data_IF_280816836122
#
_entry.id   IF_280816836122
#
_cell.length_a   1.000
_cell.length_b   1.000
_cell.length_c   1.000
_cell.angle_alpha   90.00
_cell.angle_beta   90.00
_cell.angle_gamma   90.00
#
_symmetry.space_group_name_H-M   'P 1'
#
loop_
_entity.id
_entity.type
_entity.pdbx_description
1 polymer ?
#
# COMPACT_ATOMS: atom_id res chain seq x y z
N UNK A 1 -5.23 -37.09 2.57
CA UNK A 1 -5.28 -36.14 2.85
C UNK A 1 -4.92 -35.63 4.38
N UNK A 2 -3.91 -35.04 5.20
CA UNK A 2 -3.93 -34.99 6.78
C UNK A 2 -4.03 -33.65 6.89
N UNK A 3 -5.20 -33.60 7.23
CA UNK A 3 -5.47 -31.79 7.67
C UNK A 3 -4.60 -30.98 8.54
N UNK A 4 -3.67 -31.66 9.21
CA UNK A 4 -2.13 -31.24 10.00
C UNK A 4 -1.41 -30.55 8.94
N UNK A 5 -1.69 -30.93 7.93
CA UNK A 5 -0.36 -30.44 6.75
C UNK A 5 -0.96 -29.68 6.07
N UNK A 6 -2.43 -29.51 5.99
CA UNK A 6 -2.85 -28.65 4.96
C UNK A 6 -3.16 -27.13 6.38
N UNK A 7 -3.37 -27.30 7.32
CA UNK A 7 -2.95 -26.16 8.41
C UNK A 7 -1.64 -25.42 8.61
N UNK A 8 -0.91 -26.36 8.48
CA UNK A 8 0.74 -25.67 8.28
C UNK A 8 0.92 -24.82 6.95
N UNK A 9 0.50 -25.36 5.62
CA UNK A 9 0.85 -24.59 4.51
C UNK A 9 -0.41 -23.55 4.43
N UNK A 10 -1.82 -23.54 5.58
CA UNK A 10 -2.63 -22.48 5.03
C UNK A 10 -1.99 -21.15 5.94
N UNK A 11 -1.56 -21.54 7.62
CA UNK A 11 -0.69 -20.77 8.07
C UNK A 11 0.72 -20.33 7.40
N UNK A 12 1.67 -20.55 6.44
CA UNK A 12 2.85 -20.59 5.93
C UNK A 12 2.04 -19.32 4.60
N UNK A 13 1.03 -19.65 3.89
CA UNK A 13 0.52 -19.00 3.09
C UNK A 13 0.20 -17.58 3.63
N UNK A 14 -0.39 -17.47 4.90
CA UNK A 14 -0.92 -16.41 4.90
C UNK A 14 0.32 -15.45 5.58
N UNK A 15 1.20 -16.37 6.17
CA UNK A 15 2.40 -15.36 6.42
C UNK A 15 3.15 -14.89 5.38
N UNK A 16 3.39 -15.53 4.62
CA UNK A 16 3.62 -14.93 3.44
C UNK A 16 3.16 -13.63 2.90
N UNK A 17 1.99 -14.20 2.31
CA UNK A 17 1.03 -13.34 2.06
C UNK A 17 0.83 -11.56 2.83
N UNK A 18 1.22 -11.81 4.51
CA UNK A 18 1.01 -10.73 5.22
C UNK A 18 2.66 -9.35 5.56
N UNK A 19 3.54 -10.66 4.51
CA UNK A 19 4.88 -10.10 4.40
C UNK A 19 4.75 -9.06 2.93
N UNK A 20 4.50 -9.99 1.84
CA UNK A 20 3.83 -8.81 1.20
C UNK A 20 3.07 -7.75 1.30
N UNK A 21 2.14 -7.47 1.66
CA UNK A 21 1.63 -6.49 2.12
C UNK A 21 2.20 -5.56 3.05
N UNK A 22 3.44 -6.06 3.92
CA UNK A 22 4.02 -4.71 4.56
C UNK A 22 4.87 -4.78 3.19
N UNK A 23 5.44 -5.05 2.79
CA UNK A 23 6.40 -4.46 1.81
C UNK A 23 5.75 -3.46 0.79
N UNK A 24 4.44 -3.66 0.23
CA UNK A 24 3.96 -2.68 -1.04
C UNK A 24 3.20 -1.89 0.34
N UNK A 25 2.91 -1.82 1.51
CA UNK A 25 2.95 -0.89 2.43
C UNK A 25 3.77 0.84 2.50
N UNK A 26 4.73 -0.03 3.46
CA UNK A 26 6.05 0.52 3.11
C UNK A 26 6.77 1.13 1.83
N UNK A 27 6.18 0.45 0.60
CA UNK A 27 6.78 1.10 -1.13
C UNK A 27 5.49 2.26 -1.10
N UNK A 28 4.39 2.16 -0.62
CA UNK A 28 3.52 3.10 -1.35
C UNK A 28 3.45 4.53 0.13
N UNK A 29 3.70 4.37 1.56
CA UNK A 29 4.50 5.50 2.28
C UNK A 29 5.79 6.35 1.69
N UNK A 30 6.68 4.80 1.07
CA UNK A 30 7.79 6.36 0.16
C UNK A 30 7.32 7.08 -0.60
N UNK A 31 6.40 6.48 -1.87
CA UNK A 31 5.91 7.05 -3.24
C UNK A 31 4.85 8.05 -2.59
N UNK A 32 4.20 8.53 -1.11
CA UNK A 32 3.59 9.27 -0.84
C UNK A 32 4.52 10.89 -0.47
N UNK A 33 5.32 9.82 0.41
CA UNK A 33 6.91 10.89 0.42
C UNK A 33 7.07 11.72 -0.31
N UNK A 34 7.62 11.17 -1.69
CA UNK A 34 8.72 11.50 -2.75
C UNK A 34 7.24 12.21 -3.22
N UNK A 35 6.06 12.51 -3.02
CA UNK A 35 4.78 13.27 -3.95
C UNK A 35 4.86 14.41 -3.00
N UNK A 36 4.48 14.19 -1.85
CA UNK A 36 4.58 15.58 -0.47
C UNK A 36 6.21 16.35 -0.95
N UNK A 37 7.25 15.78 -0.67
CA UNK A 37 8.65 16.30 -1.31
C UNK A 37 8.22 16.75 -2.40
N UNK A 38 8.16 16.41 -3.73
CA UNK A 38 7.76 17.32 -5.08
C UNK A 38 6.95 17.97 -5.15
N UNK A 39 5.76 17.70 -4.22
CA UNK A 39 4.74 19.33 -4.15
C UNK A 39 5.29 20.19 -3.01
N UNK A 40 6.11 20.03 -2.39
CA UNK A 40 6.90 20.99 -1.27
C UNK A 40 7.64 21.83 -2.26
N UNK A 41 8.53 21.30 -3.40
CA UNK A 41 9.62 21.71 -3.86
C UNK A 41 8.69 22.29 -4.58
N UNK A 42 7.18 22.53 -5.33
CA UNK A 42 6.44 23.69 -6.76
C UNK A 42 6.69 22.33 -7.48
N UNK A 43 7.62 21.41 -7.34
CA UNK A 43 7.46 20.29 -8.42
C UNK A 43 6.25 19.23 -9.30
N UNK A 44 6.38 19.08 -10.77
CA UNK A 44 5.23 18.65 -10.86
C UNK A 44 5.56 16.74 -10.18
N UNK A 45 4.18 16.41 -9.90
CA UNK A 45 4.42 14.91 -8.78
C UNK A 45 2.93 14.26 -9.69
N UNK A 46 3.04 13.04 -9.38
CA UNK A 46 2.31 12.20 -9.75
C UNK A 46 1.55 11.63 -9.04
N UNK A 47 0.14 10.77 -8.69
CA UNK A 47 -0.26 9.67 -7.32
C UNK A 47 -0.37 7.88 -8.11
N UNK A 48 -0.11 8.11 -9.90
CA UNK A 48 0.02 7.03 -10.55
C UNK A 48 0.36 5.89 -9.70
N UNK A 49 2.04 6.16 -9.30
CA UNK A 49 2.56 4.85 -8.84
C UNK A 49 1.99 4.72 -6.98
N UNK A 50 1.55 5.45 -6.24
CA UNK A 50 0.74 5.43 -5.26
C UNK A 50 -0.50 4.59 -5.19
N UNK A 51 -1.34 5.10 -6.55
CA UNK A 51 -2.27 3.83 -6.97
C UNK A 51 -1.80 2.91 -7.34
N UNK A 52 -0.89 2.60 -8.24
CA UNK A 52 -0.71 0.94 -8.36
C UNK A 52 0.05 0.01 -7.35
N UNK A 53 0.72 0.92 -6.39
CA UNK A 53 0.75 -0.29 -4.53
C UNK A 53 -0.38 0.09 -4.32
N UNK A 54 -1.49 1.11 -4.00
CA UNK A 54 -2.83 0.94 -3.78
C UNK A 54 -3.64 -0.48 -4.29
N UNK A 55 -3.59 -0.35 -5.26
CA UNK A 55 -4.44 -1.15 -6.05
C UNK A 55 -3.49 -2.66 -5.78
N UNK A 56 -2.79 -2.74 -5.95
CA UNK A 56 -1.60 -4.37 -5.56
C UNK A 56 -1.81 -4.79 -4.46
N UNK A 57 -2.09 -3.74 -3.02
CA UNK A 57 -2.20 -4.06 -1.88
C UNK A 57 -3.65 -4.28 -1.70
N UNK A 58 -5.19 -4.00 -2.19
CA UNK A 58 -6.37 -4.15 -2.35
C UNK A 58 -6.74 -5.52 -3.54
N UNK A 59 -5.49 -6.03 -3.82
CA UNK A 59 -5.67 -6.99 -4.59
C UNK A 59 -5.16 -8.34 -3.35
N UNK A 60 -4.31 -8.08 -2.28
CA UNK A 60 -3.96 -9.28 -1.69
C UNK A 60 -5.35 -9.52 -0.66
N UNK A 61 -5.41 -10.90 -0.68
CA UNK A 61 -6.63 -11.38 0.30
C UNK A 61 -6.49 -11.73 1.59
N UNK A 62 -6.52 -10.66 2.46
CA UNK A 62 -5.84 -10.48 3.34
C UNK A 62 -7.54 -10.56 4.51
N UNK A 63 -8.17 -11.05 4.87
CA UNK A 63 -9.61 -11.14 5.79
C UNK A 63 -10.03 -9.74 6.68
N UNK A 64 -8.48 -9.71 7.47
CA UNK A 64 -8.56 -8.52 8.80
C UNK A 64 -7.62 -7.32 7.96
N UNK A 65 -7.30 -6.96 6.86
CA UNK A 65 -6.93 -5.88 6.21
C UNK A 65 -8.31 -5.47 5.20
N UNK A 66 -8.49 -3.97 5.68
CA UNK A 66 -9.41 -3.09 4.80
C UNK A 66 -8.37 -2.60 3.62
N UNK A 67 -9.48 -2.73 2.28
CA UNK A 67 -9.51 -2.30 1.36
C UNK A 67 -9.30 -0.46 1.76
N UNK A 68 -7.72 0.18 0.84
CA UNK A 68 -7.64 1.52 0.78
C UNK A 68 -7.72 2.13 -0.10
N UNK A 69 -8.27 3.75 0.13
CA UNK A 69 -8.65 4.29 -0.88
C UNK A 69 -7.34 5.13 -1.63
N UNK A 70 -7.56 5.39 -3.00
CA UNK A 70 -6.63 6.06 -4.15
C UNK A 70 -6.59 7.08 -3.70
N UNK A 71 -5.25 7.62 -4.12
CA UNK A 71 -4.71 9.08 -3.50
C UNK A 71 -4.98 10.29 -4.70
N UNK A 72 -5.43 10.87 -4.60
CA UNK A 72 -5.60 12.26 -5.53
C UNK A 72 -4.83 13.24 -5.13
N UNK A 73 -4.39 13.89 -6.21
CA UNK A 73 -3.38 15.27 -6.48
C UNK A 73 -3.57 16.01 -5.16
N UNK A 74 -4.97 16.09 -4.86
CA UNK A 74 -5.62 17.17 -4.56
C UNK A 74 -5.63 16.39 -2.65
N UNK A 75 -5.50 15.92 -2.81
CA UNK A 75 -4.84 15.77 -0.97
C UNK A 75 -3.70 15.24 -0.88
N UNK A 76 -2.66 15.33 -1.35
CA UNK A 76 -1.11 15.69 -1.50
C UNK A 76 -1.07 17.47 -1.45
N UNK A 77 -1.88 18.02 -2.26
CA UNK A 77 -1.85 19.73 -1.89
C UNK A 77 -2.22 19.83 -1.07
N UNK A 78 -3.72 19.67 -0.30
CA UNK A 78 -4.24 19.79 0.85
C UNK A 78 -3.38 19.25 1.90
N UNK A 79 -2.70 18.16 2.31
CA UNK A 79 -1.92 17.74 3.25
C UNK A 79 -0.34 19.07 2.91
N UNK A 80 -0.26 19.22 1.84
CA UNK A 80 1.48 20.05 1.72
C UNK A 80 0.55 21.46 2.31
N UNK A 81 -0.90 22.07 1.91
CA UNK A 81 -1.02 23.34 2.41
C UNK A 81 -1.30 23.12 4.02
N UNK A 82 -1.63 22.67 4.70
CA UNK A 82 -1.83 22.20 6.13
C UNK A 82 -0.74 22.34 6.81
N UNK A 83 -0.03 21.82 6.86
CA UNK A 83 1.41 21.79 7.25
C UNK A 83 2.47 22.58 6.80
#
# INVERSE_FOLDING_TARGET
MSVHKDLIKHAANQHETYQKFLALDQQREQYIEEAIELCKQGKPFSTDKINAVTNSINKINLRFIPSRQNVTGEMIQEFVKKN
#
